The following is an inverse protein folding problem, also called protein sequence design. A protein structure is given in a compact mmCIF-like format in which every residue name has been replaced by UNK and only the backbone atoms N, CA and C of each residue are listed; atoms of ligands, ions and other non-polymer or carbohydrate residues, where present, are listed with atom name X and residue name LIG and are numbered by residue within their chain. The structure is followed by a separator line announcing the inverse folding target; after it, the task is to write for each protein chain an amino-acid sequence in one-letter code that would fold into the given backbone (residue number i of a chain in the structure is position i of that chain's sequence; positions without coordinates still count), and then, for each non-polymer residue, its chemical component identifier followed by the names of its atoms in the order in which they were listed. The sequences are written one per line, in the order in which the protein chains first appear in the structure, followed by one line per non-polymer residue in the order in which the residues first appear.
data_IF_814879696188
#
_entry.id   IF_814879696188
#
_cell.length_a   1.000
_cell.length_b   1.000
_cell.length_c   1.000
_cell.angle_alpha   90.00
_cell.angle_beta   90.00
_cell.angle_gamma   90.00
#
_symmetry.space_group_name_H-M   'P 1'
#
loop_
_entity.id
_entity.type
_entity.pdbx_description
1 polymer ?
#
# COMPACT_ATOMS: atom_id res chain seq x y z
N UNK A 1 31.24 16.99 -16.14
CA UNK A 1 29.96 15.97 -16.56
C UNK A 1 28.19 16.39 -16.44
N UNK A 2 27.61 16.64 -16.84
CA UNK A 2 26.29 16.79 -16.34
C UNK A 2 25.14 16.12 -16.19
N UNK A 3 24.31 15.96 -14.97
CA UNK A 3 23.37 15.18 -14.22
C UNK A 3 22.06 15.91 -15.07
N UNK A 4 21.53 15.25 -16.22
CA UNK A 4 20.85 15.49 -17.54
C UNK A 4 19.22 14.75 -17.04
N UNK A 5 18.93 14.08 -16.13
CA UNK A 5 18.18 12.81 -15.15
C UNK A 5 17.49 13.44 -14.01
N UNK A 6 16.36 13.48 -14.54
CA UNK A 6 15.68 13.82 -12.78
C UNK A 6 15.08 12.06 -12.06
N UNK A 7 15.63 10.90 -12.51
CA UNK A 7 15.68 9.80 -12.04
C UNK A 7 16.21 9.60 -10.41
N UNK A 8 15.70 9.09 -9.57
CA UNK A 8 15.66 8.49 -8.20
C UNK A 8 16.00 7.29 -8.02
N UNK A 9 15.38 6.18 -9.25
CA UNK A 9 15.87 4.87 -8.47
C UNK A 9 14.96 4.13 -10.36
N UNK A 10 16.14 3.39 -10.32
CA UNK A 10 15.46 2.15 -11.45
C UNK A 10 14.88 0.56 -10.33
N UNK A 11 13.72 0.40 -10.94
CA UNK A 11 13.35 -1.17 -10.69
C UNK A 11 13.39 -1.98 -12.13
N UNK A 12 13.27 -3.44 -11.26
CA UNK A 12 13.10 -4.31 -11.84
C UNK A 12 12.71 -5.41 -11.30
N UNK A 13 11.53 -6.14 -12.11
CA UNK A 13 11.16 -7.98 -11.80
C UNK A 13 12.16 -8.87 -11.86
N UNK A 14 12.33 -9.47 -10.92
CA UNK A 14 12.90 -10.87 -11.17
C UNK A 14 12.73 -11.73 -12.39
N UNK A 15 13.33 -12.71 -12.74
CA UNK A 15 13.40 -14.02 -13.99
C UNK A 15 13.68 -15.22 -13.53
N UNK A 16 14.53 -15.34 -12.86
CA UNK A 16 15.19 -16.48 -12.35
C UNK A 16 16.10 -16.56 -13.29
N UNK A 17 16.62 -15.94 -14.04
CA UNK A 17 17.38 -15.81 -15.25
C UNK A 17 18.24 -15.26 -15.52
N UNK A 18 18.02 -13.61 -15.12
CA UNK A 18 18.69 -12.34 -15.02
C UNK A 18 19.38 -12.31 -13.77
N UNK A 19 20.95 -11.97 -13.88
CA UNK A 19 21.48 -11.37 -12.85
C UNK A 19 21.88 -10.16 -12.85
N UNK A 20 21.86 -9.43 -14.22
CA UNK A 20 22.64 -8.32 -14.89
C UNK A 20 21.46 -7.05 -14.75
N UNK A 21 21.43 -6.09 -13.82
CA UNK A 21 20.54 -5.20 -13.97
C UNK A 21 21.40 -3.65 -14.08
N UNK A 22 21.10 -3.40 -14.96
CA UNK A 22 21.56 -1.63 -15.78
C UNK A 22 20.99 -0.61 -14.44
N UNK A 23 21.72 -0.21 -13.99
CA UNK A 23 21.16 1.77 -13.23
C UNK A 23 21.01 2.71 -14.13
N UNK A 24 21.85 2.99 -15.32
CA UNK A 24 21.71 4.07 -16.45
C UNK A 24 20.15 4.48 -16.74
N UNK A 25 19.98 5.81 -16.31
CA UNK A 25 20.80 6.70 -16.60
C UNK A 25 21.74 7.27 -15.38
N UNK A 26 21.39 6.72 -14.38
CA UNK A 26 21.37 7.50 -12.76
C UNK A 26 23.46 7.17 -12.66
N UNK A 27 24.13 8.00 -12.19
CA UNK A 27 25.79 8.34 -12.43
C UNK A 27 26.00 8.79 -10.60
N UNK A 28 27.03 7.43 -10.33
CA UNK A 28 27.66 7.30 -9.10
C UNK A 28 29.39 7.86 -9.52
N UNK A 29 29.71 8.73 -8.12
CA UNK A 29 30.83 9.19 -8.01
C UNK A 29 32.17 8.18 -7.33
N UNK A 30 31.32 6.82 -6.29
CA UNK A 30 32.16 5.73 -5.92
C UNK A 30 30.99 4.33 -6.16
N UNK A 31 31.57 3.49 -5.47
CA UNK A 31 30.88 2.38 -5.58
C UNK A 31 30.07 2.31 -4.33
N UNK A 32 30.03 3.04 -3.16
CA UNK A 32 29.91 2.70 -2.08
C UNK A 32 28.32 3.89 -1.99
N UNK A 33 28.30 4.76 -2.65
CA UNK A 33 27.01 5.78 -3.06
C UNK A 33 26.02 5.18 -3.79
N UNK A 34 25.91 3.44 -4.14
CA UNK A 34 25.02 2.77 -4.77
C UNK A 34 24.05 2.36 -3.54
N UNK A 35 22.65 1.93 -3.33
CA UNK A 35 21.98 1.03 -2.82
C UNK A 35 21.35 0.87 -3.82
N UNK A 36 21.12 -0.94 -2.90
CA UNK A 36 20.33 -2.01 -3.77
C UNK A 36 19.02 -2.41 -2.74
N UNK A 37 18.02 -2.75 -2.99
CA UNK A 37 17.26 -3.13 -2.19
C UNK A 37 16.18 -4.18 -3.28
N UNK A 38 16.17 -5.37 -2.64
CA UNK A 38 14.65 -6.47 -3.23
C UNK A 38 13.79 -6.30 -2.48
N UNK A 39 12.42 -6.17 -2.99
CA UNK A 39 11.43 -6.74 -2.21
C UNK A 39 10.46 -7.88 -2.65
N UNK A 40 9.92 -8.66 -1.60
CA UNK A 40 9.16 -9.78 -2.45
C UNK A 40 7.73 -9.37 -2.44
N UNK A 41 7.06 -9.24 -3.49
CA UNK A 41 6.02 -8.74 -4.15
C UNK A 41 4.81 -8.92 -3.74
N UNK A 42 4.79 -10.24 -3.26
CA UNK A 42 3.45 -10.71 -2.27
C UNK A 42 3.16 -10.01 -0.90
N UNK A 43 4.39 -9.11 0.05
CA UNK A 43 4.46 -9.39 1.20
C UNK A 43 5.13 -7.74 1.71
N UNK A 44 5.41 -7.25 0.58
CA UNK A 44 5.82 -5.78 0.44
C UNK A 44 7.28 -5.93 1.28
N UNK A 45 7.95 -6.73 1.66
CA UNK A 45 8.74 -7.09 2.32
C UNK A 45 10.54 -6.43 2.00
N UNK A 46 10.92 -5.77 2.65
CA UNK A 46 12.47 -5.00 1.75
C UNK A 46 13.17 -5.74 2.55
N UNK A 47 14.53 -6.01 1.74
CA UNK A 47 16.02 -6.14 2.31
C UNK A 47 17.19 -5.79 1.80
N UNK A 48 17.91 -4.42 2.23
CA UNK A 48 19.01 -3.97 1.64
C UNK A 48 20.17 -5.31 1.36
N UNK A 49 21.10 -4.99 0.33
CA UNK A 49 21.71 -5.84 -0.25
C UNK A 49 23.05 -4.77 0.30
N UNK A 50 24.41 -5.77 0.56
CA UNK A 50 25.36 -5.26 0.73
C UNK A 50 26.42 -5.64 -0.52
N UNK A 51 27.10 -4.56 -0.83
CA UNK A 51 28.32 -4.58 -1.53
C UNK A 51 29.29 -5.89 -1.43
N UNK A 52 29.74 -6.08 -2.39
CA UNK A 52 30.63 -7.54 -2.18
C UNK A 52 30.53 -8.74 -3.32
N UNK A 53 31.15 -9.75 -2.60
CA UNK A 53 31.03 -11.28 -3.40
C UNK A 53 30.41 -12.07 -2.90
N UNK A 54 29.56 -12.58 -3.64
CA UNK A 54 28.96 -14.23 -2.68
C UNK A 54 27.22 -13.96 -3.29
N UNK A 55 26.47 -15.34 -2.41
CA UNK A 55 25.40 -15.55 -3.03
C UNK A 55 24.22 -14.07 -2.59
N UNK A 56 24.42 -13.59 -1.32
CA UNK A 56 23.54 -12.99 -0.94
C UNK A 56 23.77 -10.99 -1.31
N UNK A 57 25.27 -10.84 -1.88
CA UNK A 57 25.61 -9.27 -2.48
C UNK A 57 25.50 -9.31 -3.64
N UNK A 58 25.32 -8.01 -3.84
CA UNK A 58 25.20 -7.44 -5.21
C UNK A 58 27.17 -6.43 -5.59
N UNK A 59 27.14 -6.67 -7.00
CA UNK A 59 28.62 -6.35 -7.55
C UNK A 59 28.73 -5.64 -8.74
N UNK A 60 29.09 -4.28 -8.17
CA UNK A 60 28.74 -3.16 -9.84
C UNK A 60 29.80 -3.65 -10.72
N UNK A 61 29.36 -3.31 -12.01
CA UNK A 61 29.87 -3.44 -13.32
C UNK A 61 30.07 -1.96 -14.05
N UNK A 62 30.74 -1.35 -14.20
CA UNK A 62 31.19 0.01 -14.37
C UNK A 62 32.23 -0.47 -16.32
N UNK A 63 31.59 -0.49 -17.31
CA UNK A 63 32.54 -0.49 -18.54
C UNK A 63 33.54 0.25 -18.33
N UNK A 64 33.63 1.50 -18.31
CA UNK A 64 35.26 2.17 -18.82
C UNK A 64 36.04 2.22 -17.38
N UNK A 65 35.60 1.57 -16.41
CA UNK A 65 36.32 1.42 -14.91
C UNK A 65 36.67 2.46 -13.89
N UNK A 66 36.32 3.68 -14.54
CA UNK A 66 36.71 5.32 -13.63
C UNK A 66 34.86 5.48 -12.90
N UNK A 67 35.50 6.43 -12.43
CA UNK A 67 34.36 7.39 -11.64
C UNK A 67 34.40 8.31 -12.21
N UNK A 68 33.31 9.92 -12.50
CA UNK A 68 32.06 9.57 -12.33
C UNK A 68 31.32 8.55 -12.85
N UNK A 69 30.85 7.92 -13.48
CA UNK A 69 30.30 6.73 -14.45
C UNK A 69 29.05 6.21 -14.20
N UNK A 70 27.98 5.83 -15.32
CA UNK A 70 26.85 4.52 -15.04
C UNK A 70 26.92 3.32 -15.44
N UNK A 71 26.19 2.26 -15.27
CA UNK A 71 26.39 0.89 -15.55
C UNK A 71 25.83 0.12 -15.25
N UNK A 72 25.93 -1.27 -14.39
CA UNK A 72 25.10 -2.29 -14.11
C UNK A 72 25.34 -2.87 -12.89
N UNK A 73 24.85 -3.51 -11.86
CA UNK A 73 24.67 -4.49 -11.12
C UNK A 73 24.76 -5.80 -11.30
N UNK A 74 25.62 -6.93 -10.69
CA UNK A 74 25.28 -8.09 -10.75
C UNK A 74 24.19 -8.67 -9.56
N UNK A 75 23.30 -8.90 -9.52
CA UNK A 75 22.24 -9.56 -8.10
C UNK A 75 22.19 -11.44 -8.48
N UNK A 76 22.22 -12.04 -7.90
CA UNK A 76 23.72 -12.20 -6.89
C UNK A 76 24.72 -12.07 -7.21
N UNK A 77 26.21 -11.45 -6.74
CA UNK A 77 27.37 -11.16 -7.19
C UNK A 77 28.28 -12.69 -7.65
N UNK A 78 27.88 -13.38 -7.12
CA UNK A 78 28.83 -14.69 -6.95
C UNK A 78 27.84 -15.87 -6.73
N UNK A 79 27.59 -16.97 -7.47
CA UNK A 79 26.65 -18.09 -7.05
C UNK A 79 25.05 -18.06 -6.61
N UNK A 80 24.57 -18.89 -5.85
CA UNK A 80 23.09 -18.08 -5.29
C UNK A 80 21.69 -18.66 -6.68
N UNK A 81 20.75 -17.77 -6.03
CA UNK A 81 19.88 -18.33 -6.88
C UNK A 81 19.71 -16.65 -7.08
N UNK A 82 19.24 -16.55 -8.37
CA UNK A 82 18.87 -15.57 -9.62
C UNK A 82 17.37 -14.92 -8.71
N UNK A 83 16.97 -13.75 -8.80
CA UNK A 83 16.01 -12.98 -8.21
C UNK A 83 14.87 -13.34 -9.13
N UNK A 84 13.90 -13.81 -8.36
CA UNK A 84 13.09 -14.65 -9.32
C UNK A 84 11.90 -13.86 -9.56
N UNK A 85 10.66 -14.41 -10.45
CA UNK A 85 9.66 -13.47 -10.69
C UNK A 85 8.59 -12.80 -9.50
N UNK A 86 8.64 -13.31 -8.41
CA UNK A 86 8.21 -13.22 -7.04
C UNK A 86 8.60 -11.81 -6.59
N UNK A 87 9.81 -11.69 -6.75
CA UNK A 87 10.95 -10.45 -5.91
C UNK A 87 11.01 -9.28 -7.29
N UNK A 88 11.18 -7.95 -6.74
CA UNK A 88 11.79 -6.73 -7.54
C UNK A 88 13.23 -6.38 -6.77
N UNK A 89 13.62 -5.88 -7.46
CA UNK A 89 15.06 -5.49 -7.62
C UNK A 89 14.36 -3.48 -7.60
N UNK A 90 15.53 -2.61 -6.84
CA UNK A 90 15.70 -1.46 -6.67
C UNK A 90 16.85 -1.06 -6.81
N UNK A 91 17.15 -0.34 -7.10
CA UNK A 91 18.87 0.37 -7.25
C UNK A 91 18.73 1.97 -7.17
N UNK A 92 19.22 2.98 -6.04
CA UNK A 92 18.85 4.17 -6.24
C UNK A 92 20.62 3.98 -5.47
N UNK A 93 20.70 5.69 -5.29
CA UNK A 93 22.02 6.04 -5.41
C UNK A 93 21.84 6.80 -4.36
N UNK A 94 22.78 6.92 -3.21
CA UNK A 94 22.85 7.93 -2.38
C UNK A 94 24.26 8.18 -1.50
N UNK A 95 23.66 9.66 -1.91
CA UNK A 95 25.00 10.60 -1.91
C UNK A 95 24.83 11.02 -0.34
N UNK A 96 26.35 11.27 0.35
CA UNK A 96 26.77 12.12 1.77
C UNK A 96 26.00 13.15 1.41
N UNK A 97 25.47 14.28 2.32
CA UNK A 97 25.31 15.30 2.29
C UNK A 97 25.99 15.87 3.02
N UNK A 98 27.23 16.22 2.25
CA UNK A 98 28.39 16.99 2.44
C UNK A 98 28.94 17.72 1.25
N UNK A 99 29.83 18.92 1.18
CA UNK A 99 30.38 19.92 0.29
C UNK A 99 31.65 19.14 0.27
N UNK A 100 32.39 17.97 -0.20
CA UNK A 100 34.04 18.21 -0.23
C UNK A 100 34.71 18.88 -0.65
N UNK A 101 34.62 19.92 -1.87
CA UNK A 101 35.43 20.30 -2.42
C UNK A 101 35.26 22.30 -1.56
N UNK A 102 36.89 22.26 -1.29
CA UNK A 102 36.76 23.97 -0.52
C UNK A 102 37.38 24.57 -1.99
N UNK A 103 37.43 26.09 -2.00
CA UNK A 103 37.87 26.76 -2.65
C UNK A 103 38.49 27.87 -2.29
N UNK A 104 40.15 27.54 -2.75
CA UNK A 104 41.08 28.61 -2.32
C UNK A 104 41.36 30.34 -2.94
N UNK A 105 40.81 30.88 -1.82
CA UNK A 105 40.60 32.72 -2.64
C UNK A 105 42.52 32.98 -3.43
N UNK A 106 42.17 33.40 -4.62
CA UNK A 106 43.09 32.99 -5.80
C UNK A 106 44.03 31.85 -5.51
N UNK A 107 43.36 30.85 -5.81
CA UNK A 107 43.42 29.55 -6.09
C UNK A 107 43.55 29.42 -7.41
N UNK A 108 43.90 28.20 -8.22
CA UNK A 108 43.78 27.69 -9.28
C UNK A 108 42.33 27.18 -9.52
N UNK A 109 41.46 28.03 -10.65
CA UNK A 109 40.37 27.39 -11.03
C UNK A 109 40.08 26.62 -11.67
N UNK A 110 39.64 25.53 -11.37
CA UNK A 110 39.28 24.29 -12.29
C UNK A 110 37.68 24.14 -12.54
N UNK A 111 37.83 24.25 -13.70
CA UNK A 111 36.28 24.27 -13.83
C UNK A 111 35.03 22.57 -14.15
N UNK A 112 36.20 21.78 -14.60
CA UNK A 112 35.52 20.48 -14.15
C UNK A 112 35.23 20.10 -12.64
N UNK A 113 35.94 20.19 -11.79
CA UNK A 113 35.97 20.37 -10.09
C UNK A 113 34.65 21.15 -9.69
N UNK A 114 34.67 22.08 -10.55
CA UNK A 114 33.07 22.71 -10.10
C UNK A 114 31.59 22.39 -10.98
N UNK A 115 31.77 21.87 -11.75
CA UNK A 115 30.74 21.23 -12.70
C UNK A 115 30.51 19.76 -11.52
N UNK A 116 31.62 19.33 -11.14
CA UNK A 116 30.84 18.10 -10.46
C UNK A 116 31.00 18.26 -9.48
N UNK A 117 30.89 19.32 -8.69
CA UNK A 117 30.61 19.57 -6.82
C UNK A 117 29.00 19.84 -7.29
N UNK A 118 28.79 20.90 -8.27
CA UNK A 118 27.39 21.16 -9.03
C UNK A 118 26.14 19.64 -9.28
N UNK A 119 27.10 19.25 -10.03
CA UNK A 119 26.73 17.76 -10.14
C UNK A 119 26.05 17.06 -8.90
N UNK A 120 27.17 16.71 -8.02
CA UNK A 120 26.62 16.08 -6.86
C UNK A 120 25.70 16.69 -5.66
N UNK A 121 25.49 18.22 -6.00
CA UNK A 121 24.53 19.36 -5.42
C UNK A 121 23.26 18.88 -5.82
N UNK A 122 23.12 18.47 -7.15
CA UNK A 122 22.09 18.25 -7.97
C UNK A 122 21.43 16.86 -7.65
N UNK A 123 22.26 15.82 -7.45
CA UNK A 123 22.14 14.57 -7.30
C UNK A 123 21.63 13.93 -5.73
N UNK A 124 22.27 15.24 -4.74
CA UNK A 124 21.68 15.05 -3.10
C UNK A 124 19.77 15.48 -3.28
N UNK A 125 19.76 16.60 -4.04
CA UNK A 125 18.20 17.13 -4.22
C UNK A 125 17.75 16.05 -4.79
N UNK A 126 17.78 15.62 -5.83
CA UNK A 126 17.12 14.50 -6.43
C UNK A 126 16.95 13.29 -5.03
N UNK A 127 17.48 12.85 -4.41
CA UNK A 127 17.76 11.90 -3.49
C UNK A 127 16.82 12.75 -2.29
N UNK A 128 16.95 13.77 -1.90
CA UNK A 128 16.08 14.79 -0.46
C UNK A 128 14.61 14.29 -1.38
N UNK A 129 14.22 15.23 -2.79
CA UNK A 129 13.06 14.41 -3.19
C UNK A 129 12.72 13.44 -3.22
N UNK A 130 13.18 12.35 -3.76
CA UNK A 130 12.62 11.37 -3.47
C UNK A 130 12.23 10.97 -1.78
N UNK A 131 13.12 10.96 -0.97
CA UNK A 131 12.55 11.47 0.81
C UNK A 131 11.27 11.73 1.06
N UNK A 132 11.26 12.74 0.86
CA UNK A 132 9.82 14.47 0.56
C UNK A 132 9.10 13.48 0.12
N UNK A 133 9.47 12.97 -1.34
CA UNK A 133 7.81 12.12 -1.51
C UNK A 133 7.58 10.92 -1.15
N UNK A 134 8.07 10.49 -0.36
CA UNK A 134 8.05 9.17 0.92
C UNK A 134 7.30 9.49 2.11
N UNK A 135 7.24 10.85 2.47
CA UNK A 135 6.99 11.85 3.76
C UNK A 135 5.42 11.84 3.91
N UNK A 136 5.03 12.00 5.14
CA UNK A 136 3.74 12.91 5.52
C UNK A 136 3.46 13.94 4.69
N UNK A 137 2.97 14.82 3.93
CA UNK A 137 2.75 15.38 3.58
C UNK A 137 1.49 16.43 4.18
N UNK A 138 1.78 17.81 4.57
CA UNK A 138 0.59 18.59 5.06
C UNK A 138 0.17 19.35 3.93
N UNK A 139 -1.19 19.73 3.71
CA UNK A 139 -1.11 20.44 2.61
C UNK A 139 -1.10 21.86 2.95
N UNK A 140 -0.55 22.70 1.70
CA UNK A 140 -0.35 24.10 1.82
C UNK A 140 -1.32 24.95 2.55
N UNK A 141 -2.38 24.87 2.55
CA UNK A 141 -3.77 25.36 3.63
C UNK A 141 -3.40 25.20 5.08
N UNK A 142 -2.57 24.17 5.25
CA UNK A 142 -2.85 24.06 7.39
C UNK A 142 -2.37 24.90 7.95
N UNK A 143 -3.47 25.50 9.05
CA UNK A 143 -2.73 26.07 9.59
C UNK A 143 -1.39 26.51 10.11
N UNK A 144 -0.71 27.93 10.46
CA UNK A 144 0.30 27.53 11.14
C UNK A 144 0.60 27.72 12.41
N UNK A 145 -0.67 27.15 13.24
CA UNK A 145 -0.89 26.94 14.36
C UNK A 145 -0.92 25.04 14.75
N UNK A 146 -1.12 24.30 13.70
CA UNK A 146 -0.48 22.77 13.40
C UNK A 146 0.20 22.03 13.68
N UNK A 147 0.81 22.04 14.93
CA UNK A 147 2.44 21.46 15.42
C UNK A 147 2.65 19.93 13.78
N UNK A 148 3.62 20.23 13.50
CA UNK A 148 4.08 19.14 13.07
C UNK A 148 5.38 18.04 13.43
N UNK A 149 5.53 18.60 14.65
CA UNK A 149 6.75 17.52 15.46
C UNK A 149 6.08 16.68 16.07
N UNK A 150 6.16 14.92 15.53
CA UNK A 150 5.78 13.88 16.02
C UNK A 150 5.57 13.81 17.02
N UNK A 151 5.24 13.64 18.32
CA UNK A 151 5.22 13.27 19.70
C UNK A 151 6.33 11.79 20.00
N UNK A 152 6.57 11.96 20.95
CA UNK A 152 7.48 10.58 21.53
C UNK A 152 7.13 9.83 21.93
N UNK A 153 7.35 8.31 21.19
CA UNK A 153 6.47 7.19 21.93
C UNK A 153 6.64 6.61 23.16
N UNK A 154 5.72 6.79 23.98
CA UNK A 154 5.84 6.36 25.29
C UNK A 154 5.37 4.75 25.62
N UNK A 155 4.76 4.32 24.93
CA UNK A 155 3.81 2.92 25.02
C UNK A 155 4.07 2.67 23.99
N UNK A 156 4.06 0.85 24.12
CA UNK A 156 3.58 0.25 22.77
C UNK A 156 2.11 0.39 22.15
N UNK A 157 1.52 0.30 20.88
CA UNK A 157 0.47 0.07 20.60
C UNK A 157 0.06 1.33 20.65
N UNK A 158 0.09 2.13 20.63
CA UNK A 158 -0.42 3.65 20.08
C UNK A 158 -0.52 3.55 18.18
N UNK A 159 -1.91 4.82 18.38
CA UNK A 159 -1.86 5.28 16.77
C UNK A 159 -1.68 6.68 16.46
N UNK A 160 -0.83 6.98 15.74
CA UNK A 160 -1.11 8.57 15.61
C UNK A 160 -2.72 9.25 14.86
N UNK A 161 -3.40 9.88 16.00
CA UNK A 161 -4.35 10.86 15.44
C UNK A 161 -3.98 12.60 15.28
N UNK A 162 -4.47 13.46 14.41
CA UNK A 162 -4.33 14.45 14.41
C UNK A 162 -5.59 14.84 16.05
N UNK A 163 -5.32 15.94 16.99
CA UNK A 163 -5.78 16.61 17.94
C UNK A 163 -7.28 17.01 17.10
N UNK A 164 -8.32 17.06 18.60
CA UNK A 164 -9.94 17.44 18.05
C UNK A 164 -9.42 19.19 17.77
N UNK A 165 -8.80 19.75 18.52
CA UNK A 165 -8.42 20.88 18.34
C UNK A 165 -7.54 21.20 17.41
N UNK A 166 -7.28 20.67 16.24
CA UNK A 166 -6.06 20.79 14.65
C UNK A 166 -4.58 21.17 15.59
N UNK A 167 -4.44 21.59 16.75
CA UNK A 167 -2.87 21.73 17.34
C UNK A 167 -1.77 21.08 16.90
N UNK A 168 -2.05 20.03 16.18
CA UNK A 168 -0.80 18.83 15.82
C UNK A 168 -1.20 17.48 16.15
N UNK A 169 -0.44 16.35 16.24
CA UNK A 169 -0.48 15.14 16.13
C UNK A 169 -0.51 14.44 17.99
N UNK A 170 -0.97 13.54 18.09
CA UNK A 170 -0.82 13.23 19.43
C UNK A 170 -1.09 11.61 19.01
N UNK A 171 -0.29 10.55 19.87
CA UNK A 171 -0.08 9.43 20.08
C UNK A 171 -1.03 8.73 21.29
N UNK A 172 -2.33 7.93 20.42
CA UNK A 172 -2.78 7.24 21.53
C UNK A 172 -3.22 5.74 21.64
N UNK A 173 -3.22 5.60 22.71
CA UNK A 173 -3.24 4.20 23.45
C UNK A 173 -4.95 3.34 23.12
N UNK A 174 -4.69 2.33 22.12
CA UNK A 174 -6.09 1.20 21.73
C UNK A 174 -6.68 0.86 22.76
N UNK A 175 -7.57 1.55 24.03
CA UNK A 175 -8.07 0.96 24.94
C UNK A 175 -9.86 0.33 24.45
N UNK A 176 -9.21 -0.67 24.07
CA UNK A 176 -10.48 -1.70 24.03
C UNK A 176 -11.95 -0.98 23.26
N UNK A 177 -11.45 -0.94 21.39
CA UNK A 177 -12.76 -0.56 20.89
C UNK A 177 -14.18 -0.63 21.45
N UNK A 178 -14.48 0.11 22.01
CA UNK A 178 -16.45 0.25 22.20
C UNK A 178 -16.68 0.91 20.88
N UNK A 179 -17.55 0.10 20.08
CA UNK A 179 -17.62 0.45 18.21
C UNK A 179 -16.84 1.79 17.81
N UNK A 180 -15.66 1.43 17.56
CA UNK A 180 -14.95 2.26 16.65
C UNK A 180 -14.98 1.85 14.89
N UNK A 181 -15.56 2.13 14.00
CA UNK A 181 -15.97 1.62 12.87
C UNK A 181 -14.73 2.16 12.29
N UNK A 182 -13.50 1.04 11.91
CA UNK A 182 -12.65 0.81 11.18
C UNK A 182 -13.47 0.93 10.04
N UNK A 183 -14.02 1.80 9.10
CA UNK A 183 -14.74 1.18 7.65
C UNK A 183 -13.54 0.98 6.80
N UNK A 184 -13.03 -0.24 6.63
CA UNK A 184 -12.51 -1.12 5.07
C UNK A 184 -12.81 -2.20 5.21
N UNK A 185 -13.86 -2.75 5.06
CA UNK A 185 -14.30 -4.08 4.75
C UNK A 185 -15.54 -3.89 4.48
N UNK A 186 -16.15 -3.45 3.23
CA UNK A 186 -17.59 -3.36 3.04
C UNK A 186 -18.51 -2.65 4.35
N UNK A 187 -19.95 -2.58 4.46
CA UNK A 187 -21.22 -2.53 5.37
C UNK A 187 -21.31 -4.08 5.67
N UNK A 188 -21.09 -4.07 6.99
CA UNK A 188 -21.05 -5.36 7.20
C UNK A 188 -22.52 -4.96 8.67
N UNK A 189 -23.67 -5.18 9.00
CA UNK A 189 -24.57 -4.97 9.80
C UNK A 189 -23.34 -4.81 11.58
N UNK A 190 -24.25 -3.56 11.93
CA UNK A 190 -24.09 -3.68 13.33
C UNK A 190 -24.45 -4.29 14.37
N UNK A 191 -24.01 -5.86 14.33
CA UNK A 191 -24.47 -6.76 15.57
C UNK A 191 -23.87 -6.09 16.54
N UNK A 192 -25.16 -5.69 17.18
CA UNK A 192 -25.20 -5.17 18.49
C UNK A 192 -24.78 -6.48 19.75
N UNK A 193 -24.50 -6.49 20.21
CA UNK A 193 -23.66 -7.37 21.56
C UNK A 193 -24.89 -8.14 22.29
N UNK A 194 -25.57 -9.05 21.96
CA UNK A 194 -27.33 -9.46 22.66
C UNK A 194 -27.03 -9.14 23.99
N UNK A 195 -27.84 -8.31 24.72
CA UNK A 195 -27.93 -8.02 25.92
C UNK A 195 -28.44 -9.10 26.59
N UNK A 196 -27.85 -9.71 27.78
CA UNK A 196 -28.09 -10.82 28.21
C UNK A 196 -29.82 -10.73 28.81
N UNK A 197 -30.62 -11.88 28.55
CA UNK A 197 -31.89 -12.00 28.67
C UNK A 197 -32.48 -11.34 29.44
N UNK A 198 -33.05 -10.65 29.21
CA UNK A 198 -34.10 -10.30 30.51
C UNK A 198 -35.35 -11.53 30.64
N UNK A 199 -35.87 -11.78 32.02
CA UNK A 199 -36.38 -12.46 32.10
C UNK A 199 -38.13 -12.17 31.98
N UNK A 200 -38.39 -11.65 30.99
CA UNK A 200 -40.19 -10.79 31.40
C UNK A 200 -40.23 -11.80 29.84
N UNK A 201 -41.90 -12.16 29.95
CA UNK A 201 -42.16 -13.06 28.65
C UNK A 201 -42.93 -12.10 27.86
N UNK A 202 -42.21 -10.78 27.64
CA UNK A 202 -43.49 -9.62 27.07
C UNK A 202 -43.19 -9.33 25.76
N UNK A 203 -42.32 -10.13 24.88
CA UNK A 203 -42.08 -10.31 23.29
C UNK A 203 -42.03 -11.76 22.85
N UNK A 204 -43.36 -12.05 23.18
CA UNK A 204 -44.07 -13.05 21.82
C UNK A 204 -44.21 -12.53 20.70
N UNK A 205 -44.16 -13.04 19.73
CA UNK A 205 -44.14 -13.06 18.17
C UNK A 205 -45.41 -12.23 17.39
N UNK A 206 -46.02 -11.85 18.41
CA UNK A 206 -47.18 -10.92 18.37
C UNK A 206 -46.78 -9.53 17.28
N UNK A 207 -45.90 -8.92 18.35
CA UNK A 207 -45.92 -7.43 17.88
C UNK A 207 -44.93 -6.95 16.11
N UNK A 208 -44.73 -8.35 15.61
CA UNK A 208 -43.73 -8.25 14.37
C UNK A 208 -45.68 -7.73 13.45
N UNK A 209 -46.05 -7.16 13.26
CA UNK A 209 -47.29 -6.50 12.77
C UNK A 209 -46.36 -6.06 11.36
N UNK A 210 -46.59 -6.87 10.30
CA UNK A 210 -46.24 -6.60 9.03
C UNK A 210 -47.40 -5.90 8.52
N UNK A 211 -46.98 -4.90 7.46
CA UNK A 211 -47.64 -3.90 7.03
C UNK A 211 -48.79 -4.57 5.91
N UNK A 212 -49.46 -4.80 6.16
CA UNK A 212 -50.74 -5.37 5.28
C UNK A 212 -50.97 -4.33 3.87
N UNK A 213 -51.06 -4.89 2.59
CA UNK A 213 -51.32 -3.89 1.61
C UNK A 213 -52.75 -3.25 2.23
N UNK A 214 -52.50 -2.05 1.18
CA UNK A 214 -54.10 -1.09 1.00
C UNK A 214 -55.35 -1.85 0.87
N UNK A 215 -55.97 -1.62 1.64
CA UNK A 215 -57.89 -2.12 1.59
C UNK A 215 -58.53 -1.29 0.15
N UNK A 216 -58.50 -1.72 -0.53
CA UNK A 216 -59.43 -1.46 -1.91
C UNK A 216 -60.57 -2.04 -1.68
N UNK A 217 -61.68 -1.63 -1.35
CA UNK A 217 -63.05 -2.21 -1.15
C UNK A 217 -63.42 -3.01 -1.69
N UNK A 218 -64.19 -4.50 -1.14
CA UNK A 218 -64.85 -5.22 -2.09
C UNK A 218 -66.07 -6.44 -1.13
N UNK A 219 -66.80 -4.35 -1.24
CA UNK A 219 -68.23 -5.16 -0.94
C UNK A 219 -69.11 -5.18 -1.97
N UNK A 220 -68.79 -7.26 -1.14
CA UNK A 220 -70.19 -8.46 -1.60
C UNK A 220 -70.00 -9.73 -1.31
N UNK A 221 -70.72 -9.50 0.00
CA UNK A 221 -70.93 -10.78 0.23
C UNK A 221 -70.59 -12.46 0.93
N UNK A 222 -71.25 -13.16 1.56
CA UNK A 222 -70.94 -14.32 2.27
C UNK A 222 -69.87 -14.85 2.57
N UNK A 223 -70.13 -14.36 4.08
CA UNK A 223 -70.76 -15.10 5.06
C UNK A 223 -70.86 -17.10 4.89
N UNK A 224 -70.37 -17.38 6.29
CA UNK A 224 -70.15 -18.63 6.72
C UNK A 224 -69.70 -19.80 6.24
N UNK A 225 -69.18 -20.78 7.00
CA UNK A 225 -68.14 -22.19 6.94
C UNK A 225 -69.19 -22.96 7.46
N UNK A 226 -68.90 -24.40 6.33
CA UNK A 226 -69.50 -25.14 6.63
C UNK A 226 -68.91 -26.26 6.46
N UNK A 227 -69.00 -27.76 7.76
CA UNK A 227 -68.28 -28.95 7.28
C UNK A 227 -68.38 -29.68 6.02
N UNK A 228 -67.39 -30.41 5.56
CA UNK A 228 -67.37 -31.70 5.31
C UNK A 228 -66.79 -32.51 3.71
N UNK A 229 -66.04 -33.51 3.52
CA UNK A 229 -65.40 -33.90 2.83
C UNK A 229 -65.87 -34.87 1.11
N UNK A 230 -65.36 -34.84 0.11
CA UNK A 230 -65.05 -35.81 -0.32
C UNK A 230 -63.59 -36.78 -0.76
N UNK A 231 -63.64 -37.69 -1.05
CA UNK A 231 -61.97 -38.34 -1.12
C UNK A 231 -62.63 -39.50 -2.20
N UNK A 232 -62.50 -39.33 -3.43
CA UNK A 232 -62.15 -40.54 -4.34
C UNK A 232 -61.32 -40.30 -5.08
N UNK A 233 -60.38 -41.98 -5.14
CA UNK A 233 -59.01 -42.02 -6.22
C UNK A 233 -59.84 -42.53 -6.99
N UNK A 234 -59.75 -41.87 -8.38
CA UNK A 234 -60.01 -43.10 -9.81
C UNK A 234 -58.58 -43.00 -10.54
N UNK A 235 -58.64 -44.07 -11.17
CA UNK A 235 -57.74 -43.95 -12.38
C UNK A 235 -58.04 -44.42 -13.63
N UNK A 236 -56.88 -44.89 -14.62
CA UNK A 236 -56.57 -44.57 -16.28
C UNK A 236 -57.58 -44.19 -17.27
N UNK A 237 -56.53 -43.65 -18.39
CA UNK A 237 -56.77 -43.58 -19.34
C UNK A 237 -57.51 -42.39 -19.69
N UNK A 238 -57.45 -41.57 -21.22
CA UNK A 238 -56.45 -42.08 -22.45
C UNK A 238 -56.87 -40.81 -23.19
N UNK A 239 -56.10 -40.39 -24.61
CA UNK A 239 -55.01 -40.69 -25.36
C UNK A 239 -54.51 -39.56 -25.48
N UNK A 240 -52.79 -40.33 -26.12
CA UNK A 240 -52.30 -39.06 -26.81
C UNK A 240 -52.83 -38.54 -27.60
N UNK A 241 -52.31 -37.01 -28.55
CA UNK A 241 -52.78 -36.69 -29.91
C UNK A 241 -51.49 -35.74 -29.90
N UNK A 242 -50.86 -35.94 -31.21
CA UNK A 242 -49.90 -35.20 -31.15
C UNK A 242 -50.01 -34.75 -33.08
N UNK A 243 -50.29 -33.20 -33.38
CA UNK A 243 -50.47 -32.54 -34.60
C UNK A 243 -49.50 -31.50 -34.83
N UNK A 244 -48.89 -31.29 -35.38
CA UNK A 244 -47.87 -30.52 -36.37
C UNK A 244 -47.65 -30.41 -37.85
N UNK A 245 -48.12 -29.14 -37.98
CA UNK A 245 -47.47 -28.59 -39.47
C UNK A 245 -45.83 -28.31 -39.33
#
# INVERSE_FOLDING_TARGET
MTVSTNLDKVTATGTSLRRTFSFSPIVIWDSDELEVITQIIATGVETVRTLGTGPTNYSISIPDGGYPATGSIDFPAAGGTLLPATEKIFIRRVEPLRQDVDYESQGGYDSEVLEQSLDQIVAMVIQLQEQLDRSLKSPVGTPSTVDHEMPPPVTGSLYLRLKSDLTGWELVELSSTGTSVVSDATPQETALAAGAAGTSDDVSGADHAHLTAHVVDATARGRISTKYPQGVIATKEEQVVFVWD
#
